data_IF_183734632434
#
_entry.id   IF_183734632434
#
_cell.length_a   1.000
_cell.length_b   1.000
_cell.length_c   1.000
_cell.angle_alpha   90.00
_cell.angle_beta   90.00
_cell.angle_gamma   90.00
#
_symmetry.space_group_name_H-M   'P 1'
#
loop_
_entity.id
_entity.type
_entity.pdbx_description
1 polymer ?
#
# COMPACT_ATOMS: atom_id res chain seq x y z
N UNK A 1 16.83 -43.71 1.02
CA UNK A 1 15.70 -43.60 1.37
C UNK A 1 15.61 -41.78 1.66
N UNK A 2 15.42 -40.78 1.33
CA UNK A 2 15.89 -39.39 1.62
C UNK A 2 14.23 -38.88 1.83
N UNK A 3 13.59 -39.28 3.48
CA UNK A 3 12.26 -38.30 3.52
C UNK A 3 12.41 -37.47 3.15
N UNK A 4 12.86 -36.32 2.65
CA UNK A 4 12.07 -35.29 2.29
C UNK A 4 10.46 -35.11 1.71
N UNK A 5 9.75 -35.32 2.54
CA UNK A 5 8.37 -34.80 2.72
C UNK A 5 8.24 -33.09 2.36
N UNK A 6 8.53 -32.93 0.92
CA UNK A 6 8.72 -31.12 0.81
C UNK A 6 6.53 -30.95 1.22
N UNK A 7 6.81 -29.70 1.71
CA UNK A 7 5.62 -29.25 2.34
C UNK A 7 4.73 -29.20 0.55
N UNK A 8 3.31 -30.01 0.51
CA UNK A 8 2.90 -30.07 -0.64
C UNK A 8 2.60 -28.53 -1.05
N UNK A 9 3.70 -28.28 -1.96
CA UNK A 9 3.35 -26.77 -2.59
C UNK A 9 2.05 -26.31 -2.94
N UNK A 10 1.67 -24.97 -2.62
CA UNK A 10 -0.01 -24.70 -2.69
C UNK A 10 0.23 -24.08 -4.17
N UNK A 11 -0.48 -24.45 -4.71
CA UNK A 11 -0.64 -23.68 -6.02
C UNK A 11 -1.58 -22.17 -5.71
N UNK A 12 -1.72 -21.34 -6.73
CA UNK A 12 -2.52 -20.40 -6.93
C UNK A 12 -2.16 -19.16 -6.22
N UNK A 13 -1.18 -19.28 -5.05
CA UNK A 13 -0.66 -18.18 -4.59
C UNK A 13 -0.77 -16.60 -5.22
N UNK A 14 -1.00 -15.49 -4.03
CA UNK A 14 -0.73 -14.27 -5.02
C UNK A 14 0.43 -14.03 -3.90
N UNK A 15 1.76 -13.17 -5.06
CA UNK A 15 3.09 -13.16 -4.15
C UNK A 15 2.91 -11.10 -4.44
N UNK A 16 3.24 -10.62 -3.15
CA UNK A 16 3.42 -8.95 -3.27
C UNK A 16 4.54 -9.21 -2.83
N UNK A 17 5.56 -8.34 -3.47
CA UNK A 17 6.81 -8.08 -3.12
C UNK A 17 7.16 -6.36 -2.75
N UNK A 18 7.37 -6.39 -1.48
CA UNK A 18 7.30 -4.71 -1.23
C UNK A 18 8.69 -4.34 -0.48
N UNK A 19 9.08 -3.57 -0.77
CA UNK A 19 10.12 -2.97 -0.10
C UNK A 19 10.58 -2.99 1.58
N UNK A 20 9.56 -2.47 2.40
CA UNK A 20 9.44 -2.20 3.77
C UNK A 20 8.22 -3.00 4.52
N UNK A 21 8.52 -3.03 5.68
CA UNK A 21 7.36 -3.42 6.78
C UNK A 21 5.86 -2.73 6.94
N UNK A 22 6.23 -0.78 6.55
CA UNK A 22 5.12 -0.08 6.72
C UNK A 22 4.45 -0.44 5.33
N UNK A 23 4.30 -0.59 4.21
CA UNK A 23 3.82 -1.41 3.42
C UNK A 23 3.15 -2.51 3.84
N UNK A 24 3.90 -3.64 4.24
CA UNK A 24 2.81 -4.61 4.21
C UNK A 24 1.81 -4.39 5.71
N UNK A 25 2.53 -3.97 6.63
CA UNK A 25 1.88 -4.23 7.96
C UNK A 25 0.68 -3.08 8.13
N UNK A 26 0.66 -2.30 7.49
CA UNK A 26 -0.23 -1.16 7.65
C UNK A 26 -1.04 -0.37 6.05
N UNK A 27 -0.70 -0.42 5.01
CA UNK A 27 -0.98 -0.37 4.03
C UNK A 27 -1.87 -1.50 3.66
N UNK A 28 -0.90 -2.61 2.81
CA UNK A 28 -1.50 -3.82 2.38
C UNK A 28 -2.59 -4.64 3.33
N UNK A 29 -2.29 -4.41 4.48
CA UNK A 29 -2.88 -4.98 5.71
C UNK A 29 -4.23 -3.97 5.80
N UNK A 30 -4.45 -3.06 5.88
CA UNK A 30 -5.84 -1.90 5.81
C UNK A 30 -6.59 -2.11 4.50
N UNK A 31 -5.65 -2.31 2.91
CA UNK A 31 -6.25 -2.40 2.10
C UNK A 31 -7.33 -3.91 1.94
N UNK A 32 -6.61 -4.81 2.66
CA UNK A 32 -7.46 -6.14 2.41
C UNK A 32 -8.60 -6.35 3.54
N UNK A 33 -8.22 -5.40 4.86
CA UNK A 33 -9.58 -5.53 5.33
C UNK A 33 -10.87 -4.78 5.35
N UNK A 34 -10.28 -3.31 4.14
CA UNK A 34 -11.24 -2.93 3.32
C UNK A 34 -11.72 -3.29 2.13
N UNK A 35 -11.16 -4.39 1.54
CA UNK A 35 -11.91 -5.15 0.24
C UNK A 35 -11.29 -6.42 0.30
N UNK A 36 -12.09 -7.08 1.34
CA UNK A 36 -12.08 -8.77 1.41
C UNK A 36 -12.08 -9.87 0.23
N UNK A 37 -12.73 -9.04 -0.97
CA UNK A 37 -12.75 -9.64 -2.21
C UNK A 37 -11.48 -9.66 -2.87
N UNK A 38 -10.42 -8.97 -2.86
CA UNK A 38 -8.88 -9.15 -2.72
C UNK A 38 -7.99 -10.39 -2.09
N UNK A 39 -8.72 -11.77 -2.38
CA UNK A 39 -8.26 -12.55 -1.39
C UNK A 39 -6.62 -13.12 -1.41
N UNK A 40 -6.04 -12.49 -0.69
CA UNK A 40 -4.46 -11.99 -0.30
C UNK A 40 -4.33 -12.50 0.98
N UNK A 41 -3.21 -13.38 0.65
CA UNK A 41 -2.78 -13.34 2.41
C UNK A 41 -1.80 -12.76 2.76
N UNK A 42 -1.91 -12.71 3.94
CA UNK A 42 -0.78 -11.59 4.36
C UNK A 42 0.46 -12.26 4.38
N UNK A 43 0.59 -13.15 4.60
CA UNK A 43 1.85 -14.54 4.36
C UNK A 43 2.72 -14.31 3.34
N UNK A 44 1.64 -14.30 2.07
CA UNK A 44 2.30 -13.99 0.78
C UNK A 44 2.32 -12.60 0.34
N UNK A 45 2.78 -11.95 1.11
CA UNK A 45 3.94 -10.25 0.81
C UNK A 45 4.69 -10.78 1.84
N UNK A 46 5.61 -10.54 0.83
CA UNK A 46 7.02 -10.76 0.79
C UNK A 46 7.92 -9.52 1.46
N UNK A 47 8.58 -9.30 2.25
CA UNK A 47 9.33 -7.98 2.10
C UNK A 47 10.94 -8.42 1.74
N UNK A 48 10.66 -7.30 0.71
CA UNK A 48 12.15 -7.83 -0.23
C UNK A 48 13.09 -6.52 0.87
N UNK A 49 13.06 -6.00 1.60
CA UNK A 49 14.33 -4.88 2.93
C UNK A 49 15.01 -3.93 2.38
N UNK A 50 15.07 -3.39 0.84
CA UNK A 50 15.44 -2.99 0.06
C UNK A 50 15.41 -2.50 -0.95
N UNK A 51 15.88 -1.32 -2.12
CA UNK A 51 15.53 -0.99 -2.85
C UNK A 51 15.09 -1.26 -4.22
N UNK A 52 14.76 -1.11 -4.83
CA UNK A 52 14.44 -1.63 -6.66
C UNK A 52 15.90 -1.83 -7.11
N UNK A 53 17.24 -0.85 -7.11
CA UNK A 53 18.36 -0.96 -7.31
C UNK A 53 19.15 -2.12 -7.09
N UNK A 54 19.35 -2.67 -5.88
CA UNK A 54 19.40 -4.08 -5.34
C UNK A 54 18.37 -4.79 -5.80
N UNK A 55 17.61 -4.94 -6.08
CA UNK A 55 16.47 -6.45 -7.11
C UNK A 55 17.32 -6.11 -8.10
N UNK A 56 17.49 -4.64 -9.05
CA UNK A 56 18.13 -4.97 -10.04
C UNK A 56 19.53 -5.68 -10.84
N UNK A 57 20.56 -5.32 -9.46
CA UNK A 57 21.38 -5.92 -9.52
C UNK A 57 21.58 -7.88 -8.67
N UNK A 58 20.63 -8.27 -8.25
CA UNK A 58 20.29 -9.44 -8.43
C UNK A 58 20.31 -10.19 -9.47
N UNK A 59 19.22 -9.47 -10.29
CA UNK A 59 18.93 -9.82 -11.37
C UNK A 59 19.61 -9.99 -12.53
N UNK A 60 20.68 -8.73 -12.33
CA UNK A 60 21.57 -9.12 -13.06
C UNK A 60 22.67 -10.30 -12.87
N UNK A 61 22.83 -10.28 -11.60
CA UNK A 61 23.41 -11.37 -11.37
C UNK A 61 22.89 -12.90 -11.77
N UNK A 62 22.11 -13.04 -11.61
CA UNK A 62 21.25 -14.65 -12.02
C UNK A 62 21.18 -14.59 -13.47
N UNK A 63 21.03 -13.06 -14.31
CA UNK A 63 20.60 -13.32 -15.73
C UNK A 63 21.71 -13.14 -16.55
N UNK A 64 22.44 -12.07 -16.09
CA UNK A 64 23.77 -11.00 -17.09
C UNK A 64 23.22 -10.09 -17.17
N UNK A 65 24.29 -8.97 -17.42
CA UNK A 65 23.88 -7.65 -18.12
C UNK A 65 22.78 -7.12 -18.77
N UNK A 66 22.47 -8.01 -19.83
CA UNK A 66 21.95 -8.15 -21.46
C UNK A 66 20.37 -8.70 -20.95
N UNK A 67 20.13 -8.84 -19.53
CA UNK A 67 18.90 -9.49 -19.19
C UNK A 67 17.32 -8.96 -20.00
N UNK A 68 17.43 -7.54 -20.29
CA UNK A 68 16.54 -6.76 -20.99
C UNK A 68 16.41 -7.01 -22.24
N UNK A 69 17.48 -6.37 -22.68
CA UNK A 69 18.02 -6.60 -24.17
C UNK A 69 17.80 -7.80 -25.11
N UNK A 70 17.86 -9.09 -24.30
CA UNK A 70 17.87 -10.67 -24.58
C UNK A 70 16.71 -11.26 -24.07
N UNK A 71 15.60 -9.93 -23.53
CA UNK A 71 14.01 -10.02 -23.43
C UNK A 71 14.16 -11.83 -22.48
N UNK A 72 14.59 -11.77 -21.41
CA UNK A 72 15.02 -13.25 -20.64
C UNK A 72 13.77 -12.92 -19.50
N UNK A 73 13.00 -14.44 -19.75
CA UNK A 73 12.28 -14.54 -18.87
C UNK A 73 12.86 -14.58 -17.12
N UNK A 74 12.37 -13.51 -16.58
CA UNK A 74 12.70 -13.27 -15.04
C UNK A 74 12.24 -14.14 -14.27
N UNK A 75 11.99 -15.09 -13.41
CA UNK A 75 11.85 -16.00 -12.53
C UNK A 75 12.17 -14.84 -11.01
N UNK A 76 11.45 -14.17 -10.75
CA UNK A 76 11.48 -13.11 -9.59
C UNK A 76 11.77 -13.82 -8.05
N UNK A 77 10.82 -14.69 -7.97
CA UNK A 77 10.22 -15.38 -6.89
C UNK A 77 11.38 -16.36 -6.59
N UNK A 78 12.44 -16.87 -7.44
CA UNK A 78 13.25 -17.79 -7.56
C UNK A 78 14.95 -16.67 -6.86
N UNK A 79 15.11 -15.46 -7.82
CA UNK A 79 15.87 -14.65 -7.14
C UNK A 79 15.50 -14.30 -5.99
N UNK A 80 14.76 -13.73 -5.61
CA UNK A 80 14.36 -13.14 -4.45
C UNK A 80 14.25 -14.68 -2.90
N UNK A 81 14.39 -15.38 -3.16
CA UNK A 81 14.31 -16.66 -2.59
C UNK A 81 15.68 -17.42 -2.12
N UNK A 82 16.18 -17.48 -3.08
CA UNK A 82 17.57 -18.12 -3.34
C UNK A 82 18.30 -17.12 -2.50
N UNK A 83 17.93 -16.23 -2.26
CA UNK A 83 18.90 -14.67 -1.38
C UNK A 83 18.31 -14.84 0.05
N UNK A 84 17.14 -14.87 0.41
CA UNK A 84 16.62 -14.36 1.62
C UNK A 84 16.25 -16.29 2.11
N UNK A 85 15.82 -16.85 1.67
CA UNK A 85 15.12 -18.05 1.83
C UNK A 85 15.69 -19.38 1.57
N UNK A 86 17.24 -19.07 0.95
CA UNK A 86 18.24 -20.51 0.33
C UNK A 86 17.24 -22.11 0.87
N UNK A 87 16.88 -22.17 2.01
CA UNK A 87 16.57 -23.70 2.49
C UNK A 87 15.04 -23.50 1.44
N UNK A 88 14.42 -22.72 1.33
CA UNK A 88 12.78 -22.75 0.85
C UNK A 88 13.01 -21.81 -0.53
N UNK A 89 13.70 -22.48 -1.33
CA UNK A 89 12.83 -22.20 -3.06
C UNK A 89 11.49 -21.71 -3.27
N UNK A 90 10.82 -20.46 -3.46
CA UNK A 90 9.97 -20.69 -4.84
C UNK A 90 10.19 -20.00 -5.68
N UNK A 91 9.82 -20.44 -6.97
CA UNK A 91 9.83 -20.36 -8.63
C UNK A 91 8.62 -19.43 -8.52
N UNK A 92 8.56 -18.46 -10.58
CA UNK A 92 7.46 -18.02 -10.72
C UNK A 92 5.89 -19.25 -10.62
N UNK A 93 6.33 -20.03 -11.11
CA UNK A 93 4.96 -21.53 -11.68
C UNK A 93 3.88 -21.40 -10.01
N UNK A 94 4.82 -21.20 -8.92
CA UNK A 94 4.01 -20.97 -7.61
C UNK A 94 3.40 -20.25 -6.96
N UNK A 95 3.37 -19.18 -7.72
CA UNK A 95 2.50 -17.76 -8.15
C UNK A 95 1.05 -17.61 -9.17
N UNK A 96 0.22 -17.05 -9.28
CA UNK A 96 -0.80 -16.61 -9.88
C UNK A 96 -0.81 -15.37 -10.91
N UNK A 97 -0.08 -14.63 -9.32
CA UNK A 97 0.06 -12.99 -9.73
C UNK A 97 1.29 -12.48 -8.60
N UNK A 98 2.22 -11.64 -9.77
CA UNK A 98 3.10 -11.26 -8.89
C UNK A 98 3.70 -9.80 -8.73
N UNK A 99 3.73 -8.86 -7.77
CA UNK A 99 3.14 -7.89 -7.56
C UNK A 99 4.32 -7.15 -7.18
N UNK A 100 5.15 -5.83 -7.41
CA UNK A 100 5.96 -5.13 -7.20
C UNK A 100 5.29 -4.19 -6.52
N UNK A 101 5.90 -3.83 -5.39
CA UNK A 101 6.09 -1.93 -5.29
C UNK A 101 7.50 -1.30 -4.46
N UNK A 102 7.81 -0.80 -5.21
CA UNK A 102 9.00 0.28 -4.64
C UNK A 102 8.71 1.35 -4.66
N UNK A 103 9.59 2.14 -3.94
CA UNK A 103 9.29 3.74 -3.40
C UNK A 103 10.18 4.48 -5.01
N UNK A 104 10.32 5.50 -5.48
CA UNK A 104 10.82 7.01 -6.35
C UNK A 104 12.01 7.32 -5.98
N UNK A 105 13.05 6.21 -4.96
CA UNK A 105 14.01 7.06 -4.70
C UNK A 105 15.75 7.82 -5.73
N UNK A 106 15.40 8.88 -6.38
CA UNK A 106 16.20 9.63 -6.75
C UNK A 106 17.22 10.30 -6.27
N UNK A 107 17.72 10.16 -5.07
CA UNK A 107 18.40 10.60 -4.67
C UNK A 107 19.42 8.96 -3.59
N UNK A 108 18.93 7.99 -4.58
CA UNK A 108 19.86 6.78 -4.23
C UNK A 108 21.21 6.90 -4.42
N UNK A 109 22.20 6.67 -4.15
CA UNK A 109 23.63 6.38 -4.72
C UNK A 109 23.53 5.67 -6.04
N UNK A 110 22.54 4.74 -5.94
CA UNK A 110 22.67 3.81 -6.76
C UNK A 110 21.32 4.12 -8.01
N UNK A 111 21.21 5.15 -8.15
CA UNK A 111 19.48 5.86 -9.04
C UNK A 111 20.20 5.89 -10.39
N UNK A 112 19.67 5.32 -10.62
CA UNK A 112 19.86 5.16 -12.52
C UNK A 112 18.61 5.17 -13.51
N UNK A 113 18.29 6.22 -14.56
CA UNK A 113 16.96 6.75 -15.18
C UNK A 113 16.82 5.34 -15.94
N UNK A 114 17.74 4.50 -16.19
CA UNK A 114 18.07 3.52 -17.50
C UNK A 114 17.36 1.95 -16.67
N UNK A 115 17.91 1.70 -15.23
CA UNK A 115 17.98 0.57 -14.56
C UNK A 115 16.01 0.77 -14.36
N UNK A 116 15.58 1.75 -13.57
CA UNK A 116 14.64 1.76 -13.01
C UNK A 116 13.41 1.85 -14.47
N UNK A 117 13.85 2.36 -15.55
CA UNK A 117 12.87 2.14 -16.49
C UNK A 117 13.22 0.64 -17.28
N UNK A 118 13.99 0.22 -17.11
CA UNK A 118 13.99 -1.45 -17.84
C UNK A 118 13.29 -2.17 -16.74
N UNK A 119 13.59 -1.89 -15.59
CA UNK A 119 12.40 -2.73 -14.96
C UNK A 119 10.68 -2.53 -14.75
N UNK A 120 10.70 -1.59 -15.18
CA UNK A 120 9.06 -0.78 -15.42
C UNK A 120 8.79 -1.66 -16.78
N UNK A 121 9.71 -1.71 -17.58
CA UNK A 121 9.18 -2.06 -18.66
C UNK A 121 9.30 -3.77 -19.08
N UNK A 122 9.91 -4.06 -18.27
CA UNK A 122 9.75 -6.08 -17.54
C UNK A 122 8.95 -6.52 -16.86
N UNK A 123 8.75 -6.03 -15.92
CA UNK A 123 7.51 -5.98 -14.86
C UNK A 123 5.95 -4.84 -15.30
N UNK A 124 5.37 -5.58 -16.42
CA UNK A 124 4.42 -5.37 -16.78
C UNK A 124 3.24 -5.84 -16.56
N UNK A 125 2.86 -6.94 -16.30
CA UNK A 125 1.78 -7.88 -16.23
C UNK A 125 2.11 -8.85 -15.02
N UNK A 126 1.02 -8.54 -14.01
CA UNK A 126 1.24 -9.32 -12.93
C UNK A 126 1.19 -11.03 -13.02
N UNK A 127 0.38 -11.50 -13.95
CA UNK A 127 0.05 -12.62 -14.37
C UNK A 127 1.49 -14.07 -14.83
N UNK A 128 2.21 -12.79 -15.39
CA UNK A 128 3.87 -13.76 -15.81
C UNK A 128 5.02 -13.27 -14.81
N UNK A 129 5.65 -12.36 -15.42
CA UNK A 129 7.09 -11.71 -14.65
C UNK A 129 6.24 -11.15 -13.59
N UNK A 130 5.40 -10.67 -13.53
CA UNK A 130 4.96 -9.38 -12.34
C UNK A 130 4.97 -8.03 -12.62
N UNK A 131 4.03 -7.45 -11.93
CA UNK A 131 4.24 -6.22 -12.51
C UNK A 131 4.58 -5.25 -11.60
N UNK A 132 5.31 -4.32 -11.72
CA UNK A 132 6.15 -3.05 -10.88
C UNK A 132 5.22 -1.74 -10.65
N UNK A 133 4.92 -1.62 -9.48
CA UNK A 133 4.07 -0.28 -8.98
C UNK A 133 5.15 1.19 -8.26
N UNK A 134 5.79 1.72 -8.79
CA UNK A 134 6.81 2.99 -8.23
C UNK A 134 5.55 3.91 -7.52
N UNK A 135 6.04 4.14 -6.25
CA UNK A 135 5.28 5.30 -5.32
C UNK A 135 6.14 6.46 -5.43
N UNK A 136 5.34 7.63 -5.91
CA UNK A 136 6.00 8.79 -6.10
C UNK A 136 6.21 9.88 -4.96
N UNK A 137 6.75 10.56 -4.49
CA UNK A 137 8.39 9.68 -3.78
C UNK A 137 8.15 8.66 -3.41
N UNK A 138 7.77 8.34 -2.63
CA UNK A 138 7.49 6.97 -1.79
C UNK A 138 5.89 6.52 -0.97
N UNK A 139 5.85 5.48 -0.19
CA UNK A 139 4.38 4.71 -0.47
C UNK A 139 3.99 5.74 0.83
N UNK A 140 4.17 6.46 1.57
CA UNK A 140 3.47 7.77 1.81
C UNK A 140 2.48 8.50 0.92
N UNK A 141 3.12 8.83 0.03
CA UNK A 141 1.97 9.56 -1.14
C UNK A 141 0.70 9.16 -1.46
N UNK A 142 -0.06 7.58 -0.81
CA UNK A 142 -1.51 7.39 -0.96
C UNK A 142 -1.97 8.31 0.35
N UNK A 143 -1.78 8.67 0.94
CA UNK A 143 -2.39 9.35 2.53
C UNK A 143 -1.83 10.60 2.26
N UNK A 144 -1.25 11.12 1.20
CA UNK A 144 -1.12 12.57 1.35
C UNK A 144 -2.15 14.03 0.49
N UNK A 145 -3.37 13.86 1.03
CA UNK A 145 -4.40 14.30 0.80
C UNK A 145 -4.94 15.52 2.22
N UNK A 146 -5.18 16.76 1.30
CA UNK A 146 -5.51 17.49 2.81
C UNK A 146 -6.65 17.62 2.92
N UNK A 147 -7.92 17.24 1.94
CA UNK A 147 -9.02 17.46 1.92
C UNK A 147 -10.05 16.16 1.56
N UNK A 148 -10.79 15.92 1.57
CA UNK A 148 -11.75 14.74 0.33
C UNK A 148 -13.25 15.64 0.03
N UNK A 149 -12.84 15.57 -1.26
CA UNK A 149 -12.23 15.99 -2.38
C UNK A 149 -10.93 16.41 -2.32
N UNK A 150 -10.23 16.30 -3.19
CA UNK A 150 -9.04 17.30 -2.97
C UNK A 150 -8.21 17.79 -4.79
N UNK A 151 -9.21 18.45 -5.05
CA UNK A 151 -8.35 19.13 -6.19
C UNK A 151 -7.17 20.08 -6.22
N UNK A 152 -6.74 20.03 -5.19
CA UNK A 152 -5.15 20.77 -5.25
C UNK A 152 -4.22 19.20 -5.40
N UNK A 153 -4.74 18.35 -5.08
CA UNK A 153 -3.93 17.27 -5.74
C UNK A 153 -3.00 17.18 -7.09
N UNK A 154 -4.06 17.43 -7.79
CA UNK A 154 -3.69 17.77 -9.28
C UNK A 154 -2.23 18.23 -9.80
N UNK A 155 -1.94 19.23 -8.49
CA UNK A 155 -0.65 19.96 -8.73
C UNK A 155 0.23 19.64 -7.71
N UNK A 156 0.13 18.89 -6.71
CA UNK A 156 0.56 18.52 -5.57
C UNK A 156 2.23 17.94 -6.10
N UNK A 157 2.79 18.39 -5.51
CA UNK A 157 4.28 18.29 -6.11
C UNK A 157 5.62 18.51 -4.81
N UNK A 158 6.72 17.92 -4.31
CA UNK A 158 7.60 18.13 -3.39
C UNK A 158 8.79 18.28 -4.60
N UNK A 159 9.42 19.50 -3.59
CA UNK A 159 11.11 19.85 -4.64
C UNK A 159 11.85 18.54 -4.44
N UNK A 160 13.10 18.15 -5.68
CA UNK A 160 14.08 17.23 -5.65
C UNK A 160 14.61 17.70 -4.52
N UNK A 161 15.55 18.57 -3.75
CA UNK A 161 15.52 19.03 -3.31
C UNK A 161 15.33 18.88 -1.42
N UNK A 162 13.91 18.57 -1.65
CA UNK A 162 13.69 17.63 -0.15
C UNK A 162 14.49 16.85 0.03
N UNK A 163 15.01 15.82 -0.38
CA UNK A 163 15.69 15.05 -0.48
C UNK A 163 14.62 13.55 0.27
N UNK A 164 14.12 12.96 -0.37
CA UNK A 164 12.24 12.53 -0.02
C UNK A 164 13.03 11.71 1.01
N UNK A 165 12.04 11.04 2.22
CA UNK A 165 12.47 10.19 3.16
C UNK A 165 11.73 10.75 4.68
N UNK A 166 13.03 10.81 5.39
CA UNK A 166 11.87 11.53 6.81
C UNK A 166 11.25 12.67 6.33
N UNK A 167 11.83 13.82 5.80
CA UNK A 167 11.39 15.25 5.56
C UNK A 167 9.49 14.88 4.96
N UNK A 168 9.61 14.51 3.62
CA UNK A 168 8.44 14.05 3.15
C UNK A 168 7.32 13.15 3.90
N UNK A 169 8.44 12.54 4.96
CA UNK A 169 7.22 11.66 5.70
C UNK A 169 6.72 12.62 7.07
N UNK A 170 7.23 13.53 7.48
CA UNK A 170 6.88 14.49 8.62
C UNK A 170 6.01 15.34 7.79
N UNK A 171 6.18 15.89 6.39
CA UNK A 171 5.33 17.14 5.50
C UNK A 171 3.78 15.78 5.39
N UNK A 172 3.94 14.91 4.49
CA UNK A 172 2.60 14.24 5.06
C UNK A 172 1.81 14.17 6.03
N UNK A 173 2.80 13.85 7.33
CA UNK A 173 1.92 13.58 8.62
C UNK A 173 1.23 14.79 9.15
N UNK A 174 1.58 15.92 8.76
CA UNK A 174 1.73 17.53 8.72
C UNK A 174 0.09 17.80 8.34
N UNK A 175 0.00 17.60 6.74
CA UNK A 175 -0.80 18.32 5.86
C UNK A 175 -2.19 17.15 5.96
N UNK A 176 -1.79 15.76 5.86
CA UNK A 176 -2.53 14.69 5.73
C UNK A 176 -4.19 14.64 6.33
N UNK A 177 -4.86 14.44 6.37
CA UNK A 177 -6.84 14.16 6.99
C UNK A 177 -7.02 12.98 7.25
N UNK A 178 -5.78 12.23 6.81
CA UNK A 178 -6.24 10.61 6.57
C UNK A 178 -5.54 9.88 7.42
N UNK A 179 -3.88 10.52 8.32
CA UNK A 179 -3.42 9.76 9.10
C UNK A 179 -3.73 9.31 10.28
N UNK A 180 -4.55 9.95 11.16
CA UNK A 180 -5.66 9.75 12.26
C UNK A 180 -6.68 8.26 11.70
N UNK A 181 -7.23 8.48 10.71
CA UNK A 181 -8.21 7.71 9.90
C UNK A 181 -7.60 6.11 9.71
N UNK A 182 -6.38 6.06 8.79
CA UNK A 182 -5.66 5.07 8.82
C UNK A 182 -5.24 4.38 10.13
N UNK A 183 -4.09 5.23 10.84
CA UNK A 183 -3.93 4.60 12.08
C UNK A 183 -4.66 4.20 13.21
N UNK A 184 -6.05 4.27 13.18
CA UNK A 184 -7.08 3.96 13.95
C UNK A 184 -7.13 2.78 14.51
N UNK A 185 -7.55 1.45 13.65
CA UNK A 185 -6.97 0.47 14.43
C UNK A 185 -5.75 0.65 15.25
N UNK A 186 -4.69 0.52 14.68
CA UNK A 186 -3.78 -0.16 14.79
C UNK A 186 -3.59 0.91 17.20
N UNK A 187 -3.98 2.29 16.16
CA UNK A 187 -4.12 2.76 17.97
C UNK A 187 -4.78 2.19 19.23
N UNK A 188 -5.97 1.51 18.69
CA UNK A 188 -6.54 1.03 19.35
C UNK A 188 -6.17 -0.66 19.95
N UNK A 189 -5.27 -1.33 19.26
CA UNK A 189 -4.39 -2.30 19.68
C UNK A 189 -3.32 -1.61 20.34
N UNK A 190 -2.79 -0.44 20.32
CA UNK A 190 -1.83 0.04 20.90
C UNK A 190 -2.38 0.21 22.36
N UNK A 191 -3.36 1.13 22.15
CA UNK A 191 -3.71 1.53 23.89
C UNK A 191 -4.41 0.52 24.53
N UNK A 192 -4.80 -0.83 24.51
CA UNK A 192 -5.24 -1.94 24.64
C UNK A 192 -3.65 -2.72 25.25
N UNK A 193 -2.54 -2.87 24.43
CA UNK A 193 -1.38 -3.33 24.72
C UNK A 193 -0.53 -2.36 25.89
N UNK A 194 -0.51 -1.04 25.09
CA UNK A 194 0.84 -0.29 26.23
C UNK A 194 0.35 0.05 27.12
N UNK A 195 -0.82 0.51 27.28
CA UNK A 195 -2.01 1.42 28.30
C UNK A 195 -2.21 0.74 29.06
N UNK A 196 -2.92 -0.65 28.67
CA UNK A 196 -4.08 -1.31 29.74
C UNK A 196 -3.46 -2.55 29.93
N UNK A 197 -2.31 -2.92 29.19
CA UNK A 197 -1.70 -3.83 29.51
C UNK A 197 -2.08 -5.24 29.00
N UNK A 198 -2.82 -5.29 28.61
CA UNK A 198 -3.73 -6.40 27.91
C UNK A 198 -3.02 -7.46 26.61
N UNK A 199 -1.97 -8.60 27.20
CA UNK A 199 -1.12 -9.68 26.44
C UNK A 199 -2.07 -9.98 25.68
N UNK A 200 -3.14 -10.59 26.01
CA UNK A 200 -3.82 -11.53 24.93
C UNK A 200 -3.83 -10.83 23.25
N UNK A 201 -3.39 -11.10 22.41
CA UNK A 201 -3.73 -10.83 20.95
C UNK A 201 -4.78 -11.12 20.49
N UNK A 202 -5.38 -12.45 21.17
CA UNK A 202 -6.71 -12.60 20.19
C UNK A 202 -8.13 -11.64 20.81
N UNK A 203 -7.48 -11.58 22.42
CA UNK A 203 -8.67 -10.80 22.91
C UNK A 203 -8.61 -9.23 22.10
N UNK A 204 -7.43 -8.96 21.99
CA UNK A 204 -7.22 -7.23 21.40
C UNK A 204 -7.83 -7.39 20.77
N UNK A 205 -7.48 -7.67 19.28
CA UNK A 205 -8.07 -8.21 17.93
C UNK A 205 -9.18 -8.49 17.98
N UNK A 206 -9.93 -9.15 18.75
CA UNK A 206 -11.21 -9.58 18.71
C UNK A 206 -12.33 -8.07 19.37
N UNK A 207 -12.12 -7.74 20.33
CA UNK A 207 -12.10 -5.86 21.16
C UNK A 207 -12.54 -4.87 19.50
N UNK A 208 -10.89 -4.66 19.38
CA UNK A 208 -10.69 -4.24 17.95
C UNK A 208 -11.81 -4.22 17.07
N UNK A 209 -12.52 -5.48 16.44
CA UNK A 209 -12.61 -5.72 15.58
C UNK A 209 -14.15 -5.11 16.14
N UNK A 210 -15.20 -5.64 17.53
CA UNK A 210 -15.97 -4.79 17.65
C UNK A 210 -16.40 -3.99 17.83
N UNK A 211 -15.51 -2.87 18.31
CA UNK A 211 -15.22 -1.34 18.02
C UNK A 211 -15.37 -1.05 16.38
N UNK A 212 -14.20 -1.29 15.69
CA UNK A 212 -14.61 -0.76 13.98
C UNK A 212 -15.83 -1.51 13.25
N UNK A 213 -16.69 -2.42 14.23
CA UNK A 213 -17.94 -2.57 13.39
C UNK A 213 -19.14 -2.02 14.39
N UNK A 214 -18.89 -1.06 15.05
CA UNK A 214 -19.76 0.15 15.39
C UNK A 214 -20.31 0.91 14.03
N UNK A 215 -21.83 1.04 13.75
CA UNK A 215 -22.05 1.54 12.96
C UNK A 215 -22.93 2.89 12.90
N UNK A 216 -23.15 3.14 14.29
CA UNK A 216 -24.37 3.69 15.05
C UNK A 216 -23.80 4.30 16.24
N UNK A 217 -24.08 5.42 16.64
CA UNK A 217 -23.93 6.76 17.81
C UNK A 217 -24.88 5.94 19.25
N UNK A 218 -25.68 5.16 18.77
CA UNK A 218 -27.18 4.63 19.58
C UNK A 218 -26.41 3.19 20.33
N UNK A 219 -25.44 2.97 18.99
CA UNK A 219 -25.06 1.32 19.72
C UNK A 219 -23.83 1.48 20.18
N UNK A 220 -22.90 2.91 19.86
CA UNK A 220 -21.43 3.23 20.38
C UNK A 220 -21.34 2.67 22.12
N UNK A 221 -21.93 2.72 22.86
CA UNK A 221 -21.25 2.89 24.27
C UNK A 221 -21.81 1.39 24.84
N UNK A 222 -22.70 0.90 24.24
CA UNK A 222 -23.47 -0.79 24.55
C UNK A 222 -22.09 -1.53 24.27
N UNK A 223 -21.40 -1.47 22.63
CA UNK A 223 -20.76 -2.25 22.47
C UNK A 223 -19.14 -1.85 22.41
N UNK A 224 -19.05 -0.81 22.79
CA UNK A 224 -17.48 -0.31 23.90
C UNK A 224 -17.17 -1.52 24.86
N UNK A 225 -18.72 -0.97 25.85
CA UNK A 225 -18.82 -1.94 26.83
C UNK A 225 -18.77 -2.96 26.74
N UNK A 226 -19.45 -4.02 26.15
CA UNK A 226 -19.29 -5.33 25.86
C UNK A 226 -18.43 -6.03 25.55
N UNK A 227 -16.96 -5.30 24.51
CA UNK A 227 -15.98 -5.63 24.05
C UNK A 227 -14.98 -5.24 24.47
N UNK A 228 -15.16 -4.52 26.04
CA UNK A 228 -13.94 -4.80 26.74
C UNK A 228 -14.34 -5.37 28.09
N UNK A 229 -15.81 -5.80 28.15
CA UNK A 229 -15.98 -6.80 29.52
C UNK A 229 -14.60 -8.01 29.34
N UNK A 230 -13.93 -7.96 30.40
CA UNK A 230 -13.39 -9.53 30.85
C UNK A 230 -11.97 -9.10 29.45
N UNK A 231 -11.58 -7.96 29.12
CA UNK A 231 -10.29 -8.25 28.36
C UNK A 231 -9.52 -7.07 29.29
N UNK A 232 -10.05 -5.57 29.60
CA UNK A 232 -9.40 -5.02 30.44
C UNK A 232 -9.76 -4.81 31.60
N UNK A 233 -8.80 -4.71 32.91
CA UNK A 233 -9.12 -4.52 34.35
C UNK A 233 -10.56 -3.75 34.72
N UNK A 234 -11.11 -4.22 35.75
CA UNK A 234 -12.61 -3.31 35.92
C UNK A 234 -12.43 -2.08 36.53
N UNK A 235 -10.89 -2.06 37.06
CA UNK A 235 -11.27 -0.33 37.61
C UNK A 235 -10.83 0.27 36.59
N UNK A 236 -10.76 -0.07 35.53
CA UNK A 236 -9.51 0.78 34.37
C UNK A 236 -11.37 0.86 33.24
N UNK A 237 -12.05 0.30 33.14
CA UNK A 237 -12.77 -0.28 32.46
C UNK A 237 -13.90 1.51 31.92
N UNK A 238 -14.00 2.19 33.14
CA UNK A 238 -14.56 3.14 32.78
C UNK A 238 -13.82 4.25 31.52
N UNK A 239 -12.70 4.42 32.28
CA UNK A 239 -11.56 5.04 31.48
C UNK A 239 -11.44 4.80 29.81
N UNK A 240 -11.16 3.62 29.25
CA UNK A 240 -11.06 2.93 28.75
C UNK A 240 -12.28 3.21 27.94
N UNK A 241 -13.37 3.14 28.46
CA UNK A 241 -14.88 3.19 27.60
C UNK A 241 -14.93 4.43 27.13
N UNK A 242 -15.00 5.78 28.37
CA UNK A 242 -14.89 6.97 27.76
C UNK A 242 -13.62 7.40 26.40
N UNK A 243 -12.52 6.43 26.58
CA UNK A 243 -11.36 7.19 25.59
C UNK A 243 -11.36 6.72 24.26
N UNK A 244 -12.34 5.37 24.00
CA UNK A 244 -12.62 4.87 22.67
C UNK A 244 -14.42 5.15 22.00
N UNK A 245 -14.95 5.66 23.09
CA UNK A 245 -16.03 6.91 23.17
C UNK A 245 -15.76 8.17 21.80
N UNK A 246 -14.63 8.56 22.79
CA UNK A 246 -14.26 9.81 22.08
C UNK A 246 -13.42 9.70 20.61
N UNK A 247 -12.78 8.84 20.89
CA UNK A 247 -11.59 8.51 19.86
C UNK A 247 -12.50 7.96 17.89
N UNK A 248 -13.78 6.79 18.55
CA UNK A 248 -14.51 6.79 17.60
C UNK A 248 -15.65 7.75 17.48
N UNK A 249 -16.07 8.66 17.94
CA UNK A 249 -16.66 9.76 17.51
C UNK A 249 -15.62 10.64 16.53
N UNK A 250 -14.69 10.64 16.75
CA UNK A 250 -13.56 11.68 15.93
C UNK A 250 -13.30 11.15 15.13
N UNK A 251 -13.67 9.98 14.32
CA UNK A 251 -13.29 9.63 12.88
C UNK A 251 -14.56 9.56 11.91
N UNK A 252 -16.18 9.93 12.88
CA UNK A 252 -17.23 10.38 11.73
C UNK A 252 -17.81 9.54 11.42
N UNK A 253 -16.92 8.33 11.17
CA UNK A 253 -17.92 7.14 10.28
C UNK A 253 -18.95 6.76 10.72
N UNK A 254 -19.13 6.78 12.43
CA UNK A 254 -20.94 6.65 13.02
C UNK A 254 -21.22 7.25 12.91
N UNK A 255 -21.25 8.53 12.22
CA UNK A 255 -22.74 9.49 11.72
C UNK A 255 -23.02 9.63 10.52
N UNK A 256 -22.31 8.54 9.29
CA UNK A 256 -22.34 8.61 8.20
C UNK A 256 -23.32 6.96 8.09
N UNK A 257 -23.93 6.78 9.13
CA UNK A 257 -24.27 5.36 9.43
C UNK A 257 -23.30 4.19 8.67
N UNK A 258 -22.33 4.25 8.76
CA UNK A 258 -20.90 2.86 8.53
C UNK A 258 -20.73 2.36 9.21
N UNK A 259 -19.73 1.34 9.06
CA UNK A 259 -18.88 1.27 9.86
C UNK A 259 -17.73 1.46 9.22
N UNK A 260 -16.19 1.22 9.93
CA UNK A 260 -15.09 1.84 10.16
C UNK A 260 -14.84 1.37 8.86
N UNK A 261 -15.01 -0.01 8.45
CA UNK A 261 -14.19 -0.68 7.15
C UNK A 261 -14.75 0.19 6.03
N UNK A 262 -16.72 -0.12 5.98
CA UNK A 262 -17.20 0.76 4.84
C UNK A 262 -16.27 2.30 4.43
N UNK A 263 -16.41 3.16 6.09
CA UNK A 263 -16.18 4.24 5.68
C UNK A 263 -14.99 4.13 4.89
N UNK A 264 -13.58 3.74 5.18
CA UNK A 264 -12.23 3.51 4.73
C UNK A 264 -11.99 3.35 3.35
N UNK A 265 -13.15 2.15 2.98
CA UNK A 265 -12.99 1.14 1.26
C UNK A 265 -14.00 3.13 0.62
N UNK A 266 -14.73 3.59 0.89
CA UNK A 266 -14.89 5.36 0.74
C UNK A 266 -13.78 5.63 0.25
N UNK A 267 -13.15 6.25 1.15
CA UNK A 267 -11.95 6.61 1.57
C UNK A 267 -10.44 5.95 0.92
N UNK A 268 -10.65 4.95 0.16
CA UNK A 268 -9.36 4.46 -0.84
C UNK A 268 -9.98 5.04 -1.94
N UNK A 269 -11.36 4.38 -2.32
CA UNK A 269 -11.94 4.67 -3.81
C UNK A 269 -11.71 6.44 -3.92
N UNK A 270 -11.93 7.43 -2.72
CA UNK A 270 -11.24 8.77 -3.45
C UNK A 270 -9.81 9.55 -3.76
N UNK A 271 -8.76 8.05 -2.81
CA UNK A 271 -7.46 8.33 -2.94
C UNK A 271 -7.19 7.88 -4.45
N UNK A 272 -7.81 6.25 -4.41
CA UNK A 272 -7.52 5.69 -6.32
C UNK A 272 -8.30 6.68 -7.12
N UNK A 273 -8.81 7.16 -7.06
CA UNK A 273 -9.47 7.91 -8.15
C UNK A 273 -8.36 9.50 -8.37
N UNK A 274 -8.18 10.18 -7.29
CA UNK A 274 -7.48 11.06 -7.27
C UNK A 274 -6.03 10.67 -8.08
N UNK A 275 -5.54 9.66 -7.20
CA UNK A 275 -4.39 8.87 -8.10
C UNK A 275 -4.36 8.66 -9.75
N UNK A 276 -5.64 8.62 -9.80
CA UNK A 276 -5.78 7.41 -11.77
C UNK A 276 -5.92 9.19 -12.05
N UNK A 277 -7.08 10.27 -11.48
CA UNK A 277 -7.08 11.25 -12.36
C UNK A 277 -5.23 11.93 -12.26
N UNK A 278 -4.63 12.28 -11.36
CA UNK A 278 -3.44 12.59 -11.29
C UNK A 278 -2.46 11.68 -12.57
N UNK A 279 -2.08 10.56 -12.99
CA UNK A 279 -1.76 9.94 -13.73
C UNK A 279 -2.02 10.32 -14.99
N UNK A 280 -3.24 10.43 -14.92
CA UNK A 280 -4.27 11.10 -16.52
C UNK A 280 -3.46 12.56 -16.44
N UNK A 281 -3.12 13.10 -15.81
CA UNK A 281 -2.70 14.69 -16.11
C UNK A 281 -1.25 14.93 -16.23
N UNK A 282 -0.40 13.53 -15.51
CA UNK A 282 0.64 13.45 -15.47
C UNK A 282 1.13 13.13 -17.07
N UNK A 283 0.49 12.63 -17.72
CA UNK A 283 0.66 11.71 -19.33
C UNK A 283 -0.06 12.56 -20.02
N UNK A 284 -1.43 12.85 -20.01
CA UNK A 284 -2.43 14.05 -20.79
C UNK A 284 -2.40 15.03 -20.24
N UNK A 285 -1.70 15.98 -19.73
CA UNK A 285 -2.46 16.99 -19.05
C UNK A 285 -3.76 17.35 -18.64
N UNK A 286 -4.64 16.86 -18.80
CA UNK A 286 -6.02 16.30 -17.99
C UNK A 286 -6.48 15.52 -16.93
N UNK A 287 -6.70 16.04 -15.84
CA UNK A 287 -7.13 15.68 -14.25
C UNK A 287 -8.37 15.14 -14.63
N UNK A 288 -9.40 16.15 -14.66
CA UNK A 288 -10.69 15.13 -14.88
C UNK A 288 -11.07 14.48 -16.12
N UNK A 289 -11.65 13.05 -14.78
CA UNK A 289 -12.15 12.27 -15.84
C UNK A 289 -13.36 12.12 -15.73
N UNK A 290 -14.63 12.01 -17.10
CA UNK A 290 -15.77 11.47 -17.41
C UNK A 290 -15.90 10.25 -16.32
N UNK A 291 -17.16 10.43 -15.56
CA UNK A 291 -17.62 9.22 -14.67
C UNK A 291 -17.94 8.33 -15.34
N UNK A 292 -18.25 8.31 -16.84
CA UNK A 292 -18.82 7.60 -17.51
C UNK A 292 -17.54 6.66 -18.15
N UNK A 293 -16.35 7.78 -18.38
CA UNK A 293 -14.97 7.01 -19.01
C UNK A 293 -13.66 6.50 -18.02
N UNK A 294 -14.57 6.35 -16.63
CA UNK A 294 -13.77 5.91 -15.53
C UNK A 294 -12.12 5.11 -16.14
N UNK A 295 -13.23 3.63 -16.44
CA UNK A 295 -12.74 2.79 -16.59
C UNK A 295 -11.61 2.90 -17.85
N UNK A 296 -12.19 3.49 -19.10
CA UNK A 296 -11.26 4.00 -20.12
C UNK A 296 -9.94 4.83 -20.31
N UNK A 297 -10.26 5.71 -19.10
CA UNK A 297 -9.11 6.46 -18.82
C UNK A 297 -8.05 5.66 -17.60
N UNK A 298 -8.78 4.63 -16.82
CA UNK A 298 -7.55 3.68 -16.34
C UNK A 298 -6.85 3.14 -17.07
N UNK A 299 -7.88 2.06 -18.13
CA UNK A 299 -7.10 1.19 -18.78
C UNK A 299 -5.57 1.88 -19.97
N UNK A 300 -5.71 3.23 -20.41
CA UNK A 300 -4.65 3.69 -20.77
C UNK A 300 -3.77 4.05 -20.61
N UNK A 301 -3.23 4.47 -19.10
CA UNK A 301 -2.14 4.53 -18.38
C UNK A 301 -1.49 4.25 -18.85
N UNK A 302 -0.37 4.31 -18.88
CA UNK A 302 0.93 3.82 -19.04
C UNK A 302 2.31 4.61 -18.64
N UNK A 303 2.67 3.68 -17.24
CA UNK A 303 3.04 3.30 -16.37
C UNK A 303 4.94 3.94 -16.50
N UNK A 304 5.18 3.54 -17.68
CA UNK A 304 6.52 3.71 -18.12
C UNK A 304 6.53 4.92 -18.74
N UNK A 305 5.78 5.34 -19.56
CA UNK A 305 5.46 7.17 -19.78
C UNK A 305 5.45 7.82 -18.36
N UNK A 306 4.33 7.64 -17.48
CA UNK A 306 4.55 8.42 -16.59
C UNK A 306 6.04 8.35 -15.28
N UNK A 307 6.91 7.04 -15.67
CA UNK A 307 8.44 7.33 -14.97
C UNK A 307 9.18 8.05 -15.94
N UNK A 308 8.83 8.44 -17.24
CA UNK A 308 9.39 8.91 -18.35
C UNK A 308 9.38 10.83 -17.73
N UNK A 309 8.20 11.07 -17.38
CA UNK A 309 8.10 12.27 -17.56
C UNK A 309 8.65 12.32 -16.08
N UNK A 310 8.41 11.72 -15.16
CA UNK A 310 8.66 11.84 -13.63
C UNK A 310 9.93 12.25 -13.83
N UNK A 311 10.79 10.97 -14.42
CA UNK A 311 12.47 11.35 -14.67
C UNK A 311 12.94 12.51 -15.14
N UNK A 312 12.37 13.20 -16.22
CA UNK A 312 12.35 14.12 -17.12
C UNK A 312 12.44 15.45 -15.98
N UNK A 313 11.33 15.85 -15.16
CA UNK A 313 10.91 16.83 -14.31
C UNK A 313 11.69 16.80 -13.22
N UNK A 314 12.26 15.57 -12.56
CA UNK A 314 13.27 15.58 -11.48
C UNK A 314 14.61 15.88 -11.81
N UNK A 315 15.04 15.33 -13.14
CA UNK A 315 16.39 16.03 -13.58
C UNK A 315 17.47 16.77 -12.81
N UNK A 316 16.62 18.08 -12.43
CA UNK A 316 17.35 19.29 -11.52
C UNK A 316 17.47 19.17 -10.43
N UNK A 317 18.50 19.33 -9.74
CA UNK A 317 18.88 19.28 -8.06
C UNK A 317 18.52 20.44 -7.49
N UNK A 318 18.32 21.39 -8.04
CA UNK A 318 17.66 22.72 -7.59
C UNK A 318 16.40 23.32 -7.76
N UNK A 319 16.06 23.17 -9.10
CA UNK A 319 14.46 23.42 -10.03
C UNK A 319 13.59 22.25 -10.10
N UNK A 320 14.16 21.02 -10.03
CA UNK A 320 13.10 19.87 -10.08
C UNK A 320 12.48 19.56 -9.19
N UNK A 321 11.30 18.53 -9.29
CA UNK A 321 10.56 18.09 -8.27
C UNK A 321 9.88 16.91 -8.68
N UNK A 322 9.22 16.04 -8.04
CA UNK A 322 8.79 14.80 -8.00
C UNK A 322 7.13 15.12 -7.47
N UNK A 323 5.91 14.44 -8.66
CA UNK A 323 4.88 14.46 -8.77
C UNK A 323 4.44 13.45 -7.37
N UNK A 324 3.76 14.08 -6.75
CA UNK A 324 3.17 13.20 -5.49
C UNK A 324 1.87 11.94 -5.92
N UNK A 325 2.86 11.29 -6.49
CA UNK A 325 1.55 9.61 -7.09
C UNK A 325 1.80 8.45 -6.37
N UNK A 326 0.64 8.01 -5.84
CA UNK A 326 1.11 6.52 -5.20
C UNK A 326 0.08 5.86 -6.89
N UNK A 327 1.51 4.75 -7.04
CA UNK A 327 0.31 3.86 -7.95
C UNK A 327 0.42 2.15 -7.61
N UNK A 328 0.52 1.99 -6.14
CA UNK A 328 0.38 0.56 -6.09
C UNK A 328 -1.22 0.52 -5.81
N UNK A 329 -1.85 2.04 -5.34
CA UNK A 329 -3.28 1.59 -5.39
C UNK A 329 -3.56 1.15 -6.12
N UNK A 330 -3.02 1.02 -7.35
CA UNK A 330 -3.93 0.72 -8.27
C UNK A 330 -3.81 -0.73 -8.74
N UNK A 331 -3.52 -1.44 -7.70
CA UNK A 331 -3.84 -3.01 -7.83
C UNK A 331 -5.08 -3.08 -7.51
N UNK A 332 -6.22 -2.52 -6.56
CA UNK A 332 -7.36 -2.55 -6.39
C UNK A 332 -8.23 -2.65 -7.99
N UNK A 333 -7.81 -1.84 -8.48
CA UNK A 333 -8.49 -1.60 -9.73
C UNK A 333 -8.09 -2.39 -11.05
N UNK A 334 -7.03 -2.82 -10.86
CA UNK A 334 -6.60 -3.61 -11.54
C UNK A 334 -7.13 -5.08 -11.06
N UNK A 335 -7.47 -5.71 -9.94
CA UNK A 335 -7.44 -6.95 -9.34
C UNK A 335 -9.15 -7.19 -9.78
N UNK A 336 -10.31 -5.99 -9.72
CA UNK A 336 -11.57 -5.75 -10.43
C UNK A 336 -11.99 -4.21 -9.94
N UNK A 337 -11.90 -3.78 -11.44
CA UNK A 337 -12.29 -1.95 -11.54
C UNK A 337 -13.49 -1.69 -10.88
N UNK A 338 -14.48 -2.67 -11.05
CA UNK A 338 -15.78 -2.46 -9.77
C UNK A 338 -15.41 -2.23 -8.44
N UNK A 339 -14.77 -3.05 -7.46
CA UNK A 339 -14.18 -2.27 -6.12
C UNK A 339 -14.42 -0.65 -6.40
N UNK A 340 -13.92 0.09 -7.58
CA UNK A 340 -13.53 1.38 -7.53
C UNK A 340 -14.27 2.29 -8.16
N UNK A 341 -15.66 1.98 -8.57
CA UNK A 341 -17.03 2.22 -9.15
C UNK A 341 -18.12 1.74 -8.10
N UNK A 342 -18.38 1.16 -7.80
CA UNK A 342 -19.48 0.37 -6.67
C UNK A 342 -18.83 0.84 -5.14
#
# INVERSE_FOLDING_TARGET
MNNYQGEVRKRGQNLLIVEGYHEKNKLFWLIFECFPEININMDEIWIYGTNIYQLYDDIVKEYGEEWEKENEDIDLPFVISKKRYPDKLRYKKDFTNIVLVFDYERHDTNFSEEKILEMQRCFVDATDMGKLYINYPMIESYRHLCQLPDDDFAERKIPVSLQPGKEYKALVEQETILGSKIDFPHRIDDLLEKHFEVSDVEKRKKCCNEILEISSVSSMENVIDNALQGVVAGHTLPTVKYQLIDWVTKQGYVHTNQTYWEYMRDIFKQVIYHNISKANRIQYEQYQIPENKYKEYFERLDLTEILKVQNFVSKDSAIGFIWVLNTCIYFIAEYNFRLVMD
#
